data_IF_683002725340
#
_entry.id   IF_683002725340
#
_cell.length_a   1.000
_cell.length_b   1.000
_cell.length_c   1.000
_cell.angle_alpha   90.00
_cell.angle_beta   90.00
_cell.angle_gamma   90.00
#
_symmetry.space_group_name_H-M   'P 1'
#
loop_
_entity.id
_entity.type
_entity.pdbx_description
1 polymer ?
#
# COMPACT_ATOMS: atom_id res chain seq x y z
N UNK A 1 -7.34 -19.21 -31.03
CA UNK A 1 -7.06 -17.77 -30.48
C UNK A 1 -5.52 -17.80 -30.39
N UNK A 2 -5.52 -16.30 -30.94
CA UNK A 2 -4.20 -15.78 -31.04
C UNK A 2 -3.86 -15.07 -29.73
N UNK A 3 -2.76 -15.57 -28.81
CA UNK A 3 -2.22 -15.02 -27.69
C UNK A 3 -1.57 -13.86 -28.06
N UNK A 4 -2.25 -12.64 -27.08
CA UNK A 4 -1.79 -11.52 -27.57
C UNK A 4 -0.55 -11.21 -27.04
N UNK A 5 0.56 -10.94 -28.17
CA UNK A 5 2.06 -10.28 -27.92
C UNK A 5 2.23 -9.08 -27.73
N UNK A 6 2.63 -8.49 -26.96
CA UNK A 6 3.37 -6.99 -26.49
C UNK A 6 4.04 -7.32 -27.83
N UNK A 7 3.97 -5.82 -28.38
CA UNK A 7 4.53 -4.97 -29.12
C UNK A 7 6.00 -4.85 -29.02
N UNK A 8 6.72 -4.27 -30.37
CA UNK A 8 8.31 -4.70 -30.43
C UNK A 8 9.04 -4.12 -29.21
N UNK A 9 9.00 -2.73 -28.26
CA UNK A 9 9.50 -2.34 -27.52
C UNK A 9 8.93 -1.55 -26.81
N UNK A 10 8.82 -2.30 -25.42
CA UNK A 10 8.79 -1.88 -24.13
C UNK A 10 10.21 -1.84 -23.56
N UNK A 11 10.50 -0.63 -23.13
CA UNK A 11 12.00 -0.37 -22.63
C UNK A 11 12.35 -1.68 -21.40
N UNK A 12 12.14 -2.60 -21.77
CA UNK A 12 12.25 -3.45 -20.01
C UNK A 12 13.62 -3.89 -19.65
N UNK A 13 14.07 -3.28 -18.86
CA UNK A 13 15.68 -3.72 -18.64
C UNK A 13 15.32 -4.61 -17.02
N UNK A 14 15.53 -5.77 -17.55
CA UNK A 14 15.53 -6.81 -16.23
C UNK A 14 17.16 -7.17 -15.73
N UNK A 15 17.15 -6.89 -14.42
CA UNK A 15 18.86 -6.81 -13.33
C UNK A 15 18.78 -8.31 -13.39
N UNK A 16 20.54 -8.27 -13.36
CA UNK A 16 21.02 -9.27 -14.09
C UNK A 16 20.93 -10.28 -12.41
N UNK A 17 20.02 -9.97 -11.34
CA UNK A 17 19.75 -11.27 -10.42
C UNK A 17 18.25 -11.31 -10.88
N UNK A 18 17.55 -11.18 -11.84
CA UNK A 18 16.35 -11.55 -12.48
C UNK A 18 16.29 -13.16 -12.70
N UNK A 19 15.53 -13.81 -12.37
CA UNK A 19 15.30 -15.21 -12.29
C UNK A 19 13.92 -15.24 -12.86
N UNK A 20 13.32 -16.52 -13.44
CA UNK A 20 12.14 -16.85 -13.54
C UNK A 20 11.57 -17.34 -12.25
N UNK A 21 10.16 -17.31 -12.20
CA UNK A 21 9.50 -17.52 -10.91
C UNK A 21 8.28 -18.75 -11.28
N UNK A 22 8.79 -20.02 -12.03
CA UNK A 22 8.17 -20.60 -12.68
C UNK A 22 6.64 -21.44 -11.54
N UNK A 23 6.97 -21.48 -10.66
CA UNK A 23 5.76 -20.99 -9.20
C UNK A 23 4.64 -19.96 -9.59
N UNK A 24 5.06 -19.12 -9.99
CA UNK A 24 3.83 -18.01 -10.29
C UNK A 24 3.38 -18.34 -11.48
N UNK A 25 1.82 -17.97 -10.87
CA UNK A 25 0.86 -18.89 -11.71
C UNK A 25 -0.45 -17.87 -12.58
N UNK A 26 -0.14 -16.52 -11.68
CA UNK A 26 -1.37 -15.53 -11.82
C UNK A 26 -0.49 -14.04 -11.69
N UNK A 27 -1.14 -13.22 -12.52
CA UNK A 27 -0.80 -11.80 -11.76
C UNK A 27 -1.54 -11.05 -11.82
N UNK A 28 -1.81 -10.25 -10.72
CA UNK A 28 -2.98 -9.05 -10.50
C UNK A 28 -2.63 -7.57 -11.08
N UNK A 29 -3.40 -7.29 -11.49
CA UNK A 29 -3.00 -5.96 -11.92
C UNK A 29 -4.04 -4.70 -11.24
N UNK A 30 -3.76 -3.52 -10.49
CA UNK A 30 -4.25 -2.45 -10.34
C UNK A 30 -5.28 -2.12 -11.57
N UNK A 31 -6.71 -1.12 -11.65
CA UNK A 31 -7.74 -0.19 -12.08
C UNK A 31 -6.70 0.27 -13.44
N UNK A 32 -5.72 0.65 -12.56
CA UNK A 32 -4.86 1.55 -13.91
C UNK A 32 -3.65 0.54 -14.56
N UNK A 33 -3.30 0.05 -14.35
CA UNK A 33 -2.35 -1.20 -14.64
C UNK A 33 -1.45 -1.41 -14.00
N UNK A 34 -1.02 -0.94 -13.22
CA UNK A 34 0.04 -1.09 -12.17
C UNK A 34 0.00 -2.35 -11.84
N UNK A 35 1.11 -2.62 -11.71
CA UNK A 35 2.02 -4.44 -10.90
C UNK A 35 1.53 -3.57 -9.31
N UNK A 36 0.11 -3.57 -8.60
CA UNK A 36 -0.03 -3.91 -7.59
C UNK A 36 0.13 -4.98 -6.91
N UNK A 37 1.88 -5.65 -6.55
CA UNK A 37 2.00 -6.34 -5.61
C UNK A 37 0.98 -5.70 -4.81
N UNK A 38 0.22 -7.13 -4.39
CA UNK A 38 -1.08 -6.93 -2.90
C UNK A 38 -0.88 -6.26 -2.29
N UNK A 39 -1.18 -5.25 -1.73
CA UNK A 39 -1.21 -4.00 -0.87
C UNK A 39 -1.04 -5.23 0.78
N UNK A 40 -0.34 -6.19 0.67
CA UNK A 40 -0.33 -7.18 1.80
C UNK A 40 0.91 -6.35 2.48
N UNK A 41 1.16 -6.20 3.96
CA UNK A 41 1.82 -5.47 4.06
C UNK A 41 2.25 -4.26 4.29
N UNK A 42 1.38 -3.61 2.94
CA UNK A 42 1.48 -1.99 2.89
C UNK A 42 0.45 -1.19 4.20
N UNK A 43 -0.77 -1.77 4.89
CA UNK A 43 -0.95 -1.08 6.19
C UNK A 43 0.28 -1.46 7.47
N UNK A 44 0.66 -2.31 7.21
CA UNK A 44 1.66 -2.72 8.49
C UNK A 44 2.89 -1.55 8.13
N UNK A 45 3.68 -1.30 7.16
CA UNK A 45 4.34 -0.49 6.90
C UNK A 45 3.81 1.09 7.13
N UNK A 46 2.52 1.29 6.71
CA UNK A 46 2.24 2.50 6.99
C UNK A 46 1.86 2.92 8.31
N UNK A 47 1.46 1.77 9.22
CA UNK A 47 1.06 1.88 10.54
C UNK A 47 2.77 2.47 11.23
N UNK A 48 4.23 2.06 10.84
CA UNK A 48 5.29 1.73 11.22
C UNK A 48 5.77 3.62 11.07
N UNK A 49 5.31 3.33 9.69
CA UNK A 49 5.51 5.47 9.87
C UNK A 49 4.55 5.99 10.26
N UNK A 50 3.11 6.08 10.61
CA UNK A 50 2.61 6.73 10.96
C UNK A 50 2.54 7.15 12.67
N UNK A 51 2.77 5.60 13.23
CA UNK A 51 2.29 5.48 14.82
C UNK A 51 3.63 6.47 16.08
N UNK A 52 4.74 6.83 14.87
CA UNK A 52 5.52 7.88 15.74
C UNK A 52 4.76 9.31 16.30
N UNK A 53 4.10 9.60 14.78
CA UNK A 53 3.49 10.77 14.66
C UNK A 53 2.01 10.91 15.04
N UNK A 54 1.73 9.73 15.48
CA UNK A 54 0.30 10.03 16.10
C UNK A 54 -0.19 9.61 17.45
N UNK A 55 0.14 10.91 18.41
CA UNK A 55 0.50 11.05 19.71
C UNK A 55 -0.51 10.06 20.46
N UNK A 56 -0.07 9.35 21.34
CA UNK A 56 -1.23 8.42 21.86
C UNK A 56 -1.64 9.34 23.09
N UNK A 57 -2.94 8.90 23.95
CA UNK A 57 -3.64 9.66 24.91
C UNK A 57 -3.40 9.03 26.03
N UNK A 58 -3.56 9.51 27.38
CA UNK A 58 -3.33 8.18 28.89
C UNK A 58 -3.77 7.25 28.94
N UNK A 59 -5.46 7.38 28.24
CA UNK A 59 -6.56 5.97 28.20
C UNK A 59 -5.87 5.07 27.00
N UNK A 60 -4.92 5.04 26.27
CA UNK A 60 -5.07 4.87 24.97
C UNK A 60 -3.98 3.44 25.03
N UNK A 61 -3.97 2.22 24.59
CA UNK A 61 -2.79 1.50 24.07
C UNK A 61 -2.00 1.51 22.93
N UNK A 62 -0.78 0.93 22.87
CA UNK A 62 -0.16 0.64 21.70
C UNK A 62 -1.04 0.18 20.52
N UNK A 63 -2.03 -0.75 21.20
CA UNK A 63 -2.61 -1.49 20.32
C UNK A 63 -4.34 -0.46 19.91
N UNK A 64 -4.92 0.40 20.53
CA UNK A 64 -6.03 0.80 20.42
C UNK A 64 -5.09 2.23 18.97
N UNK A 65 -3.87 2.55 19.34
CA UNK A 65 -3.39 3.39 17.93
C UNK A 65 -3.36 2.52 17.05
N UNK A 66 -2.59 1.60 17.07
CA UNK A 66 -2.99 0.12 16.17
C UNK A 66 -4.16 0.30 14.78
N UNK A 67 -5.35 -0.45 15.64
CA UNK A 67 -6.42 -0.31 15.16
C UNK A 67 -6.90 0.65 14.68
N UNK A 68 -7.05 1.57 15.63
CA UNK A 68 -7.88 3.11 15.01
C UNK A 68 -7.08 3.54 13.61
N UNK A 69 -5.56 3.66 13.50
CA UNK A 69 -4.38 3.36 12.16
C UNK A 69 -4.99 2.61 11.07
N UNK A 70 -5.07 1.47 11.57
CA UNK A 70 -5.56 0.61 10.37
C UNK A 70 -7.07 0.55 9.95
N UNK A 71 -7.92 0.83 10.83
CA UNK A 71 -9.47 1.64 10.57
C UNK A 71 -9.69 2.64 9.51
N UNK A 72 -8.52 3.26 9.96
CA UNK A 72 -8.33 4.57 9.26
C UNK A 72 -7.75 4.56 7.33
N UNK A 73 -6.71 3.26 7.79
CA UNK A 73 -6.32 2.93 6.34
C UNK A 73 -7.05 2.17 5.63
N UNK A 74 -8.13 1.45 5.82
CA UNK A 74 -9.54 0.74 5.43
C UNK A 74 -10.41 1.79 4.59
N UNK A 75 -10.46 3.02 5.82
CA UNK A 75 -11.61 4.15 4.89
C UNK A 75 -11.11 4.55 3.99
N UNK A 76 -9.55 4.90 3.78
CA UNK A 76 -9.45 5.30 2.88
C UNK A 76 -8.94 4.96 1.55
N UNK A 77 -9.00 3.24 1.58
CA UNK A 77 -8.93 2.29 0.64
C UNK A 77 -9.15 2.82 -1.16
N UNK A 78 -8.56 2.78 -1.67
CA UNK A 78 -8.99 2.73 -2.95
C UNK A 78 -9.10 4.48 -3.76
N UNK A 79 -8.64 5.36 -2.29
CA UNK A 79 -8.84 7.04 -2.76
C UNK A 79 -7.41 7.53 -2.59
N UNK A 80 -7.11 8.62 -3.44
CA UNK A 80 -5.93 9.32 -3.00
C UNK A 80 -4.85 9.13 -1.85
N UNK A 81 -3.74 9.06 -1.71
CA UNK A 81 -2.75 9.40 -0.59
C UNK A 81 -3.25 10.47 0.28
N UNK A 82 -3.50 11.26 -0.65
CA UNK A 82 -2.99 12.47 -0.20
C UNK A 82 -4.34 12.99 0.69
N UNK A 83 -5.28 12.70 0.32
CA UNK A 83 -6.91 12.44 1.44
C UNK A 83 -6.32 11.92 2.77
N UNK A 84 -6.08 10.53 2.74
CA UNK A 84 -5.56 10.20 4.09
C UNK A 84 -4.45 10.85 4.51
N UNK A 85 -3.24 11.11 4.03
CA UNK A 85 -2.41 11.85 4.78
C UNK A 85 -2.97 13.76 5.38
N UNK A 86 -3.90 14.22 4.62
CA UNK A 86 -4.92 15.17 5.16
C UNK A 86 -5.58 15.04 6.28
N UNK A 87 -6.30 14.05 6.51
CA UNK A 87 -7.10 13.41 7.73
C UNK A 87 -6.26 13.36 8.61
N UNK A 88 -5.01 12.65 8.72
CA UNK A 88 -4.22 12.18 9.84
C UNK A 88 -3.56 13.44 10.14
N UNK A 89 -2.93 14.40 9.20
CA UNK A 89 -2.96 15.53 9.73
C UNK A 89 -4.10 16.46 11.05
N UNK A 90 -5.22 16.32 10.24
CA UNK A 90 -6.04 16.80 11.47
C UNK A 90 -6.04 16.28 12.76
N UNK A 91 -6.49 14.66 12.77
CA UNK A 91 -6.28 14.31 13.76
C UNK A 91 -5.62 14.42 14.77
N UNK A 92 -4.09 14.21 14.10
CA UNK A 92 -2.99 14.73 15.14
C UNK A 92 -2.97 16.06 15.82
N UNK A 93 -3.46 17.00 15.11
CA UNK A 93 -3.89 18.24 15.46
C UNK A 93 -4.72 18.53 16.61
N UNK A 94 -5.78 17.57 16.19
CA UNK A 94 -6.82 17.81 16.89
C UNK A 94 -6.84 16.96 18.63
N UNK A 95 -5.29 16.06 18.41
CA UNK A 95 -5.49 14.66 19.87
C UNK A 95 -5.04 15.18 21.19
#
# INVERSE_FOLDING_TARGET
MRVPTAPSQLNIELLPSFSPRPKATHVIFDFDGTLSWIRHGWPEIMQEVMRPRFPMREEETNEDIRQHLFREMYRFNGQPTPLFMAEMAEQIRAR
#
